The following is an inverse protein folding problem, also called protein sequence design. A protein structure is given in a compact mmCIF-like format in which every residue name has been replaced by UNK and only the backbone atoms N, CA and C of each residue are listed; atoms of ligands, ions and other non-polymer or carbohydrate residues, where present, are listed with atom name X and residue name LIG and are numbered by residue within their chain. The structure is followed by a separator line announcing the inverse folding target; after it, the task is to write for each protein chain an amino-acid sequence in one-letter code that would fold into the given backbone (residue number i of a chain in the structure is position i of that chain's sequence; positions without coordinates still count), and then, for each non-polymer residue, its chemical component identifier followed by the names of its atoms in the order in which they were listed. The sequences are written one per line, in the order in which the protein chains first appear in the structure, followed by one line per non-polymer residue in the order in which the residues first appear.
data_IF_062829636074
#
_entry.id   IF_062829636074
#
_cell.length_a   1.000
_cell.length_b   1.000
_cell.length_c   1.000
_cell.angle_alpha   90.00
_cell.angle_beta   90.00
_cell.angle_gamma   90.00
#
_symmetry.space_group_name_H-M   'P 1'
#
loop_
_entity.id
_entity.type
_entity.pdbx_description
1 polymer ?
#
# COMPACT_ATOMS: atom_id res chain seq x y z
N UNK A 1 5.09 -16.18 4.50
CA UNK A 1 3.64 -16.59 5.33
C UNK A 1 2.30 -16.60 4.99
N UNK A 2 1.32 -17.01 6.05
CA UNK A 2 -0.12 -17.27 5.53
C UNK A 2 -0.92 -16.56 7.30
N UNK A 3 -1.29 -15.22 6.28
CA UNK A 3 -2.37 -14.80 7.53
C UNK A 3 -4.28 -15.25 7.49
N UNK A 4 -4.25 -15.72 8.55
CA UNK A 4 -5.85 -16.46 8.84
C UNK A 4 -6.01 -15.71 9.70
N UNK A 5 -7.39 -14.93 8.63
CA UNK A 5 -8.55 -13.62 9.70
C UNK A 5 -8.79 -14.58 10.22
N UNK A 6 -8.98 -13.87 12.08
CA UNK A 6 -9.77 -13.90 12.77
C UNK A 6 -11.51 -13.58 12.60
N UNK A 7 -11.97 -12.94 11.66
CA UNK A 7 -13.34 -12.76 10.72
C UNK A 7 -13.61 -13.92 9.63
N UNK A 8 -12.88 -14.02 8.61
CA UNK A 8 -12.87 -15.09 7.57
C UNK A 8 -11.64 -15.16 6.22
N UNK A 9 -11.15 -16.19 5.69
CA UNK A 9 -10.40 -16.17 4.55
C UNK A 9 -8.76 -16.17 5.10
N UNK A 10 -7.84 -16.47 4.31
CA UNK A 10 -6.73 -16.49 4.93
C UNK A 10 -5.94 -15.90 3.43
N UNK A 11 -4.77 -15.12 4.15
CA UNK A 11 -4.10 -13.94 2.93
C UNK A 11 -2.59 -14.95 2.82
N UNK A 12 -1.96 -14.53 1.62
CA UNK A 12 -0.25 -15.26 1.56
C UNK A 12 0.08 -13.50 1.85
N UNK A 13 1.23 -13.49 2.64
CA UNK A 13 1.84 -12.17 2.51
C UNK A 13 3.75 -13.39 2.67
N UNK A 14 4.47 -11.52 2.20
CA UNK A 14 5.51 -11.75 2.34
C UNK A 14 6.38 -10.56 3.59
N UNK A 15 7.36 -10.19 4.43
CA UNK A 15 7.88 -9.70 4.65
C UNK A 15 9.80 -9.71 4.98
N UNK A 16 9.81 -8.84 5.35
CA UNK A 16 11.25 -8.63 5.67
C UNK A 16 11.70 -7.48 6.48
N UNK A 17 12.76 -8.38 7.90
CA UNK A 17 13.29 -7.33 8.42
C UNK A 17 13.95 -6.44 8.67
N UNK A 18 14.90 -5.27 9.03
CA UNK A 18 15.85 -4.73 8.15
C UNK A 18 17.45 -5.39 8.24
N UNK A 19 18.16 -4.88 7.72
CA UNK A 19 19.31 -6.04 7.34
C UNK A 19 20.60 -5.97 9.05
N UNK A 20 20.25 -4.91 9.58
CA UNK A 20 21.05 -4.20 10.73
C UNK A 20 19.88 -4.47 11.51
N UNK A 21 19.42 -4.89 12.62
CA UNK A 21 18.90 -4.96 13.94
C UNK A 21 19.71 -5.06 15.22
N UNK A 22 19.84 -3.67 16.15
CA UNK A 22 19.85 -3.57 17.26
C UNK A 22 18.75 -3.61 18.28
N UNK A 23 18.84 -4.48 19.87
CA UNK A 23 18.13 -4.22 20.26
C UNK A 23 17.75 -3.26 21.17
N UNK A 24 16.31 -2.60 21.20
CA UNK A 24 16.09 -1.13 21.68
C UNK A 24 15.83 -0.16 20.54
N UNK A 25 16.18 -0.18 19.58
CA UNK A 25 16.03 0.66 18.28
C UNK A 25 14.59 0.02 17.35
N UNK A 26 13.91 0.59 17.09
CA UNK A 26 13.07 0.77 16.39
C UNK A 26 13.07 1.28 14.70
N UNK A 27 12.00 0.66 13.68
CA UNK A 27 12.88 0.79 12.87
C UNK A 27 11.38 1.29 11.56
N UNK A 28 11.71 1.86 11.10
CA UNK A 28 10.48 2.19 9.72
C UNK A 28 9.87 0.79 9.09
N UNK A 29 8.51 1.11 8.87
CA UNK A 29 8.00 -0.45 8.01
C UNK A 29 6.97 0.40 6.39
N UNK A 30 8.33 -0.16 5.51
CA UNK A 30 7.37 0.10 4.37
C UNK A 30 6.06 -1.04 3.79
N UNK A 31 5.35 -0.89 3.14
CA UNK A 31 3.84 -1.53 3.57
C UNK A 31 3.85 -1.46 1.65
N UNK A 32 3.80 -2.57 1.04
CA UNK A 32 4.06 -2.85 -0.51
C UNK A 32 2.54 -3.06 -1.17
N UNK A 33 2.00 -2.44 -1.65
CA UNK A 33 0.29 -2.96 -2.68
C UNK A 33 0.89 -3.50 -4.11
N UNK A 34 0.77 -4.35 -4.69
CA UNK A 34 1.45 -4.79 -6.04
C UNK A 34 0.36 -4.34 -7.01
N UNK A 35 0.48 -4.50 -8.11
CA UNK A 35 -0.33 -3.84 -9.21
C UNK A 35 -1.18 -5.40 -9.84
N UNK A 36 -1.98 -5.55 -10.74
CA UNK A 36 -2.64 -7.08 -10.94
C UNK A 36 -1.89 -7.85 -11.79
N UNK A 37 -0.68 -7.78 -11.94
CA UNK A 37 0.11 -8.69 -12.32
C UNK A 37 0.95 -9.74 -11.05
N UNK A 38 0.59 -9.25 -10.02
CA UNK A 38 1.03 -9.80 -9.15
C UNK A 38 0.13 -10.78 -7.80
N UNK A 39 -0.94 -10.57 -8.32
CA UNK A 39 -1.84 -11.56 -7.85
C UNK A 39 -1.91 -13.15 -7.67
N UNK A 40 -1.77 -13.71 -7.14
CA UNK A 40 -1.65 -15.08 -6.99
C UNK A 40 -1.77 -16.11 -6.09
N UNK A 41 -1.18 -17.26 -6.28
CA UNK A 41 -1.18 -17.61 -4.59
C UNK A 41 0.23 -18.62 -4.17
N UNK A 42 0.92 -18.52 -5.35
CA UNK A 42 2.51 -18.60 -5.09
C UNK A 42 3.54 -17.96 -3.69
N UNK A 43 2.95 -16.84 -3.26
CA UNK A 43 3.62 -16.12 -2.75
C UNK A 43 4.82 -15.01 -3.18
N UNK A 44 5.11 -14.89 -4.18
CA UNK A 44 5.94 -14.56 -4.98
C UNK A 44 5.43 -13.43 -5.85
N UNK A 45 4.66 -12.95 -6.54
CA UNK A 45 3.90 -12.46 -7.46
C UNK A 45 3.83 -11.02 -7.00
N UNK A 46 3.78 -10.78 -6.19
CA UNK A 46 3.64 -9.56 -5.28
C UNK A 46 4.91 -8.77 -4.99
N UNK A 47 6.02 -9.87 -5.17
CA UNK A 47 7.52 -8.93 -5.07
C UNK A 47 7.99 -8.77 -6.49
N UNK A 48 7.72 -9.21 -7.44
CA UNK A 48 8.02 -8.96 -8.77
C UNK A 48 7.49 -8.18 -9.80
N UNK A 49 6.29 -8.26 -9.82
CA UNK A 49 5.15 -7.46 -10.52
C UNK A 49 5.51 -6.11 -10.79
N UNK A 50 5.75 -5.81 -12.37
CA UNK A 50 6.16 -4.55 -12.52
C UNK A 50 7.72 -3.97 -11.68
N UNK A 51 8.44 -4.47 -11.86
CA UNK A 51 9.96 -4.83 -10.85
C UNK A 51 9.15 -4.30 -9.48
N UNK A 52 8.35 -3.76 -8.98
CA UNK A 52 8.35 -2.78 -7.90
C UNK A 52 9.22 -3.26 -6.43
N UNK A 53 8.95 -4.10 -5.85
CA UNK A 53 9.68 -4.47 -4.71
C UNK A 53 11.44 -5.19 -4.85
N UNK A 54 11.38 -6.14 -6.17
CA UNK A 54 12.66 -5.96 -6.81
C UNK A 54 13.58 -5.01 -7.10
N UNK A 55 13.03 -3.96 -7.61
CA UNK A 55 13.53 -2.63 -8.40
C UNK A 55 14.44 -2.07 -6.68
N UNK A 56 13.38 -2.11 -5.88
CA UNK A 56 13.87 -1.42 -4.21
C UNK A 56 14.87 -2.15 -3.89
N UNK A 57 14.84 -3.27 -3.94
CA UNK A 57 16.01 -4.26 -3.61
C UNK A 57 17.24 -4.43 -4.12
N UNK A 58 17.39 -4.10 -5.80
CA UNK A 58 18.61 -4.01 -6.71
C UNK A 58 19.14 -2.43 -6.59
N UNK A 59 18.27 -1.32 -5.96
CA UNK A 59 18.74 0.01 -5.79
C UNK A 59 19.38 -0.14 -4.65
N UNK A 60 19.51 -1.03 -3.72
CA UNK A 60 20.09 -1.69 -1.91
C UNK A 60 19.19 -0.34 -1.40
N UNK A 61 18.20 -0.25 -1.81
CA UNK A 61 17.66 0.78 -1.16
C UNK A 61 16.92 0.30 0.56
N UNK A 62 16.75 -1.01 0.12
CA UNK A 62 16.48 -1.95 1.89
C UNK A 62 17.58 -1.78 2.44
N UNK A 63 18.58 -2.26 2.54
CA UNK A 63 20.05 -1.75 3.54
C UNK A 63 20.18 -0.77 3.82
N UNK A 64 19.59 0.57 3.17
CA UNK A 64 20.11 1.90 3.12
C UNK A 64 19.10 2.48 3.36
N UNK A 65 17.87 2.48 3.90
CA UNK A 65 16.89 2.83 4.43
C UNK A 65 17.05 2.06 5.58
N UNK A 66 17.42 1.10 6.11
CA UNK A 66 17.61 -0.38 6.91
C UNK A 66 15.64 -0.61 7.81
N UNK A 67 14.41 -0.46 6.81
CA UNK A 67 13.59 -0.93 7.12
C UNK A 67 12.65 -2.13 7.04
N UNK A 68 11.97 -2.37 7.87
CA UNK A 68 10.84 -3.36 7.36
C UNK A 68 10.27 -3.25 6.03
N UNK A 69 9.95 -4.40 5.53
CA UNK A 69 9.28 -4.79 4.50
C UNK A 69 7.89 -5.48 4.36
N UNK A 70 6.26 -5.00 4.27
CA UNK A 70 5.71 -6.10 4.25
C UNK A 70 4.66 -5.88 2.97
N UNK A 71 4.65 -7.06 2.28
CA UNK A 71 3.75 -7.20 1.49
C UNK A 71 2.57 -8.58 1.48
N UNK A 72 1.47 -7.67 1.10
CA UNK A 72 -0.05 -9.39 0.97
C UNK A 72 0.37 -9.46 -0.43
N UNK A 73 -0.01 -10.62 -0.54
CA UNK A 73 -0.81 -11.26 -2.28
C UNK A 73 -2.14 -11.29 -2.36
N UNK A 74 -2.73 -10.58 -3.26
CA UNK A 74 -4.41 -10.37 -3.65
C UNK A 74 -4.67 -12.09 -4.68
N UNK A 75 -5.53 -12.37 -4.56
CA UNK A 75 -6.05 -13.50 -4.55
C UNK A 75 -6.49 -13.39 -6.18
N UNK A 76 -6.32 -14.47 -7.56
CA UNK A 76 -6.43 -13.99 -8.57
C UNK A 76 -8.23 -13.65 -8.61
N UNK A 77 -8.48 -12.72 -9.47
CA UNK A 77 -9.86 -12.57 -9.54
C UNK A 77 -10.39 -11.33 -8.64
N UNK A 78 -9.10 -11.49 -7.34
CA UNK A 78 -9.61 -10.41 -6.20
C UNK A 78 -8.73 -8.78 -6.67
N UNK A 79 -9.15 -7.66 -6.15
CA UNK A 79 -8.71 -6.88 -6.10
C UNK A 79 -8.48 -5.88 -4.42
N UNK A 80 -7.42 -4.59 -4.56
CA UNK A 80 -7.46 -4.14 -3.51
C UNK A 80 -8.33 -3.41 -3.04
N UNK A 81 -9.24 -2.90 -3.65
CA UNK A 81 -10.39 -2.22 -3.58
C UNK A 81 -11.41 -2.60 -4.87
N UNK A 82 -12.71 -2.86 -4.72
CA UNK A 82 -13.48 -3.46 -5.81
C UNK A 82 -14.45 -2.55 -6.32
N UNK A 83 -13.62 -1.68 -7.12
CA UNK A 83 -14.04 -0.81 -8.14
C UNK A 83 -13.35 -1.16 -9.80
N UNK A 84 -13.98 -0.40 -10.40
CA UNK A 84 -13.49 -0.47 -12.03
C UNK A 84 -12.40 0.58 -12.36
N UNK A 85 -11.24 0.12 -13.21
CA UNK A 85 -10.55 0.93 -13.43
C UNK A 85 -10.13 1.70 -14.41
N UNK A 86 -11.43 1.51 -14.94
CA UNK A 86 -11.75 2.07 -16.27
C UNK A 86 -12.91 3.72 -15.85
N UNK A 87 -13.14 3.95 -14.77
CA UNK A 87 -14.08 4.92 -14.08
C UNK A 87 -13.43 6.14 -13.76
N UNK A 88 -13.68 6.74 -14.20
CA UNK A 88 -13.51 8.14 -13.88
C UNK A 88 -13.28 9.13 -12.27
N UNK A 89 -13.94 8.15 -11.49
CA UNK A 89 -14.22 8.49 -10.32
C UNK A 89 -14.85 7.39 -9.45
N UNK A 90 -15.17 7.52 -8.11
CA UNK A 90 -15.32 6.36 -7.08
C UNK A 90 -15.71 6.83 -5.96
N UNK A 91 -16.78 6.47 -5.23
CA UNK A 91 -16.53 6.26 -3.86
C UNK A 91 -16.18 5.29 -3.36
N UNK A 92 -15.56 5.77 -1.86
CA UNK A 92 -14.99 4.64 -1.35
C UNK A 92 -15.54 2.91 -0.86
N UNK A 93 -15.51 2.04 -1.60
CA UNK A 93 -16.62 1.07 -1.17
C UNK A 93 -16.03 0.09 -0.24
N UNK A 94 -17.39 -0.71 0.29
CA UNK A 94 -16.90 -1.27 1.24
C UNK A 94 -15.40 -2.11 1.15
N UNK A 95 -14.80 -2.43 2.21
CA UNK A 95 -13.28 -2.42 2.41
C UNK A 95 -13.38 -4.14 2.09
N UNK A 96 -12.81 -4.40 1.00
CA UNK A 96 -12.59 -5.75 -0.14
C UNK A 96 -11.44 -6.45 1.41
N UNK A 97 -11.96 -8.12 1.11
CA UNK A 97 -10.87 -9.54 2.31
C UNK A 97 -9.78 -9.60 1.72
N UNK A 98 -8.97 -8.68 0.70
CA UNK A 98 -7.35 -8.65 0.54
C UNK A 98 -6.75 -7.87 1.39
N UNK A 99 -7.93 -6.24 1.24
CA UNK A 99 -7.60 -5.38 2.10
C UNK A 99 -7.39 -5.71 3.64
N UNK A 100 -8.58 -5.88 3.93
CA UNK A 100 -8.76 -6.22 5.46
C UNK A 100 -7.94 -7.09 5.45
N UNK A 101 -7.34 -8.51 5.63
CA UNK A 101 -6.65 -9.02 5.79
C UNK A 101 -5.24 -9.39 5.87
N UNK A 102 -4.71 -8.31 4.91
CA UNK A 102 -3.62 -7.27 4.74
C UNK A 102 -3.40 -6.34 5.54
N UNK A 103 -4.50 -5.29 6.36
CA UNK A 103 -4.20 -4.74 7.77
C UNK A 103 -4.12 -5.51 8.49
N UNK A 104 -4.76 -6.54 8.40
CA UNK A 104 -4.71 -7.32 9.83
C UNK A 104 -3.39 -8.32 10.70
N UNK A 105 -3.15 -8.33 8.99
CA UNK A 105 -1.66 -8.88 9.21
C UNK A 105 -0.18 -8.22 9.55
N UNK A 106 -0.84 -7.13 8.80
CA UNK A 106 0.28 -5.96 9.31
C UNK A 106 0.37 -5.36 10.87
N UNK A 107 -1.40 -5.07 11.40
CA UNK A 107 -1.18 -5.13 12.45
C UNK A 107 -0.42 -6.18 13.27
N UNK A 108 -1.00 -7.70 13.06
CA UNK A 108 -0.50 -8.40 13.91
C UNK A 108 1.82 -8.50 13.94
N UNK A 109 1.62 -7.85 12.69
CA UNK A 109 3.20 -7.89 12.77
C UNK A 109 3.59 -6.73 13.37
N UNK A 110 2.94 -5.32 13.50
CA UNK A 110 3.68 -4.82 13.90
C UNK A 110 3.55 -4.55 15.57
N UNK A 111 2.53 -5.29 16.27
CA UNK A 111 2.18 -5.53 17.23
C UNK A 111 3.17 -6.64 18.22
N UNK A 112 3.98 -7.54 17.42
CA UNK A 112 5.03 -7.79 17.75
C UNK A 112 6.16 -7.47 18.31
N UNK A 113 6.68 -7.00 19.63
CA UNK A 113 7.62 -6.70 19.98
C UNK A 113 8.90 -6.93 19.29
N UNK A 114 8.90 -8.16 19.33
CA UNK A 114 10.57 -9.09 18.44
C UNK A 114 10.43 -8.24 17.10
N UNK A 115 9.79 -7.52 16.30
CA UNK A 115 10.26 -6.83 15.01
C UNK A 115 10.39 -5.46 15.88
N UNK A 116 10.20 -4.78 16.80
CA UNK A 116 10.79 -3.37 16.78
C UNK A 116 10.15 -2.22 15.67
N UNK A 117 8.70 -2.35 15.33
CA UNK A 117 8.83 -1.29 14.27
C UNK A 117 8.36 -0.25 14.82
N UNK A 118 8.73 0.79 14.03
CA UNK A 118 8.62 2.34 14.41
C UNK A 118 7.12 2.65 13.91
N UNK A 119 5.98 3.06 14.90
CA UNK A 119 4.58 3.03 14.52
C UNK A 119 4.38 4.45 14.24
N UNK A 120 5.34 5.30 14.51
CA UNK A 120 5.36 6.66 13.59
C UNK A 120 6.55 7.20 12.60
N UNK A 121 6.64 5.85 11.93
CA UNK A 121 7.42 5.84 10.63
C UNK A 121 6.79 4.42 9.72
N UNK A 122 5.62 4.26 9.49
CA UNK A 122 5.14 3.38 8.49
C UNK A 122 4.57 3.70 7.76
N UNK A 123 5.22 4.01 6.31
CA UNK A 123 4.89 4.56 5.14
C UNK A 123 4.26 3.22 4.26
N UNK A 124 3.29 3.62 3.22
CA UNK A 124 2.68 2.76 2.51
C UNK A 124 2.99 3.54 0.45
N UNK A 125 3.21 2.20 -0.04
CA UNK A 125 3.39 2.81 -1.65
C UNK A 125 2.71 1.66 -2.07
N UNK A 126 2.02 1.47 -3.73
CA UNK A 126 1.83 0.54 -4.43
C UNK A 126 1.23 1.11 -5.92
N UNK A 127 1.35 0.15 -6.76
CA UNK A 127 1.10 0.68 -8.16
C UNK A 127 -0.07 -0.08 -8.92
N UNK A 128 -0.17 0.91 -9.95
CA UNK A 128 -1.72 0.78 -10.59
C UNK A 128 -2.60 -0.07 -9.47
N UNK A 129 -3.32 -1.22 -9.52
CA UNK A 129 -4.58 -1.99 -8.75
C UNK A 129 -3.56 -1.34 -7.08
N UNK A 130 -2.63 -1.58 -7.03
CA UNK A 130 -2.15 -1.26 -5.46
C UNK A 130 -1.67 0.12 -5.37
N UNK A 131 -1.86 1.04 -6.24
CA UNK A 131 -1.95 2.47 -6.47
C UNK A 131 -3.68 2.75 -5.91
N UNK A 132 -4.39 1.93 -6.34
CA UNK A 132 -5.89 2.30 -5.81
C UNK A 132 -5.54 1.57 -4.47
N UNK A 133 -4.77 0.51 -3.82
CA UNK A 133 -5.08 0.08 -2.61
C UNK A 133 -4.72 1.02 -1.54
N UNK A 134 -3.20 1.80 -2.09
CA UNK A 134 -2.39 3.04 -0.85
C UNK A 134 -3.45 4.22 -0.83
N UNK A 135 -4.42 4.69 -2.11
CA UNK A 135 -5.41 6.01 -1.79
C UNK A 135 -6.41 5.23 -0.72
N UNK A 136 -6.88 3.91 -0.83
CA UNK A 136 -7.95 3.30 -0.22
C UNK A 136 -7.19 2.75 1.48
N UNK A 137 -6.37 2.45 1.44
CA UNK A 137 -5.86 2.13 2.93
C UNK A 137 -5.57 3.67 3.22
N UNK A 138 -4.88 4.70 2.79
CA UNK A 138 -4.70 6.07 3.73
C UNK A 138 -5.92 6.51 4.27
N UNK A 139 -7.18 6.24 3.04
CA UNK A 139 -8.60 6.59 3.63
C UNK A 139 -9.43 6.39 4.82
N UNK A 140 -8.92 5.07 4.71
CA UNK A 140 -9.16 4.02 6.19
C UNK A 140 -8.57 4.12 7.06
N UNK A 141 -7.76 4.87 7.15
CA UNK A 141 -6.80 5.18 8.22
C UNK A 141 -5.74 5.84 8.28
N UNK A 142 -6.35 7.45 8.17
CA UNK A 142 -5.71 9.02 7.64
C UNK A 142 -4.58 9.33 8.92
N UNK A 143 -4.57 8.74 10.32
CA UNK A 143 -3.52 8.80 11.13
C UNK A 143 -2.11 7.80 11.27
N UNK A 144 -2.64 6.84 10.61
CA UNK A 144 -1.49 5.72 11.02
C UNK A 144 -0.52 5.81 10.12
N UNK A 145 -0.17 6.38 8.41
CA UNK A 145 0.52 6.50 7.92
C UNK A 145 1.39 7.66 7.80
N UNK A 146 2.29 7.50 8.08
CA UNK A 146 4.03 8.75 8.07
C UNK A 146 4.01 9.60 6.41
N UNK A 147 3.49 8.49 5.77
CA UNK A 147 3.66 9.26 4.26
C UNK A 147 3.30 7.78 3.08
N UNK A 148 2.54 8.38 1.99
CA UNK A 148 2.14 7.39 1.25
C UNK A 148 2.77 7.92 -0.65
N UNK A 149 2.97 6.70 -1.46
CA UNK A 149 3.08 7.36 -2.71
C UNK A 149 2.14 5.91 -3.46
N UNK A 150 1.33 6.54 -3.81
CA UNK A 150 0.33 6.00 -4.60
C UNK A 150 0.88 6.32 -6.48
N UNK A 151 0.87 5.16 -7.20
CA UNK A 151 1.84 5.08 -8.40
C UNK A 151 0.50 4.90 -9.42
N UNK A 152 0.45 5.72 -10.47
CA UNK A 152 -0.89 5.35 -11.13
C UNK A 152 -2.39 4.58 -10.86
N UNK A 153 -2.71 5.16 -9.84
CA UNK A 153 -3.77 4.39 -8.91
C UNK A 153 -5.17 6.04 -8.45
N UNK A 154 -5.97 5.46 -8.27
CA UNK A 154 -7.03 6.51 -8.06
C UNK A 154 -8.11 6.38 -6.40
N UNK A 155 -8.23 7.66 -5.91
CA UNK A 155 -9.08 7.45 -4.96
C UNK A 155 -10.38 8.20 -4.70
N UNK A 156 -10.67 8.04 -3.50
CA UNK A 156 -12.25 8.79 -3.19
C UNK A 156 -12.32 10.11 -3.23
N UNK A 157 -11.91 11.41 -4.39
CA UNK A 157 -11.87 12.66 -3.59
C UNK A 157 -12.87 13.27 -2.48
N UNK A 158 -14.01 12.77 -2.47
CA UNK A 158 -15.00 13.13 -1.24
C UNK A 158 -13.98 13.37 0.14
N UNK A 159 -12.96 12.13 -0.37
CA UNK A 159 -12.62 11.97 1.87
C UNK A 159 -11.24 12.99 1.15
N UNK A 160 -10.54 13.62 0.62
CA UNK A 160 -9.73 14.55 0.70
C UNK A 160 -9.07 15.23 1.74
N UNK A 161 -10.36 15.46 2.67
CA UNK A 161 -9.85 16.73 3.92
C UNK A 161 -9.13 15.65 4.84
N UNK A 162 -9.64 14.78 4.81
CA UNK A 162 -8.94 13.78 5.74
C UNK A 162 -7.48 13.52 5.31
N UNK A 163 -6.92 13.39 4.38
CA UNK A 163 -5.62 13.55 3.93
C UNK A 163 -4.71 14.87 3.87
N UNK A 164 -5.62 15.92 4.01
CA UNK A 164 -4.81 17.17 4.25
C UNK A 164 -3.28 17.25 4.73
N UNK A 165 -3.23 16.54 5.93
CA UNK A 165 -2.47 16.45 6.84
C UNK A 165 -1.07 15.34 6.64
N UNK A 166 -1.58 14.67 5.39
CA UNK A 166 -0.46 13.51 5.05
C UNK A 166 0.53 13.70 4.20
N UNK A 167 1.93 13.61 4.31
CA UNK A 167 2.60 13.88 2.56
C UNK A 167 2.21 12.84 2.09
N UNK A 168 1.52 13.12 0.64
CA UNK A 168 1.49 12.68 -0.08
C UNK A 168 2.56 12.59 -1.45
N UNK A 169 3.24 11.50 -2.28
CA UNK A 169 3.92 11.68 -3.55
C UNK A 169 3.26 10.81 -4.48
N UNK A 170 2.25 11.75 -5.32
CA UNK A 170 1.63 10.79 -6.30
C UNK A 170 2.25 10.53 -7.68
N UNK A 171 2.62 9.16 -8.82
CA UNK A 171 3.40 9.62 -9.63
C UNK A 171 2.44 8.79 -10.28
N UNK A 172 1.88 9.46 -11.77
CA UNK A 172 1.51 8.93 -12.80
C UNK A 172 2.17 9.29 -14.36
N UNK A 173 2.03 7.95 -15.23
CA UNK A 173 2.25 8.25 -16.55
C UNK A 173 1.40 9.31 -17.43
N UNK A 174 1.76 10.30 -17.96
CA UNK A 174 1.09 10.89 -18.81
C UNK A 174 0.19 10.32 -19.81
N UNK A 175 1.02 9.16 -20.67
CA UNK A 175 0.20 8.14 -21.42
C UNK A 175 -0.48 6.91 -21.10
N UNK A 176 -0.64 6.92 -19.82
CA UNK A 176 -1.43 5.75 -19.57
C UNK A 176 -2.80 5.12 -19.78
N UNK A 177 -3.32 4.31 -20.91
CA UNK A 177 -4.02 3.91 -21.17
C UNK A 177 -4.87 3.00 -20.54
N UNK A 178 -4.68 2.66 -19.33
CA UNK A 178 -5.43 1.53 -18.31
C UNK A 178 -6.33 2.76 -17.65
N UNK A 179 -5.40 3.49 -16.79
CA UNK A 179 -6.00 4.48 -15.82
C UNK A 179 -5.59 6.02 -15.85
N UNK A 180 -7.22 6.18 -16.41
CA UNK A 180 -6.60 7.96 -16.58
C UNK A 180 -5.97 9.00 -15.57
N UNK A 181 -4.85 9.87 -16.01
CA UNK A 181 -3.95 10.23 -14.95
C UNK A 181 -4.76 11.34 -14.61
N UNK A 182 -6.01 11.47 -14.86
CA UNK A 182 -6.94 12.54 -13.93
C UNK A 182 -7.22 11.97 -12.50
N UNK A 183 -6.95 10.26 -12.40
CA UNK A 183 -7.69 10.22 -11.36
C UNK A 183 -6.66 9.85 -10.55
N UNK A 184 -4.95 10.43 -10.46
CA UNK A 184 -3.80 10.91 -9.62
C UNK A 184 -4.53 12.39 -9.49
N UNK A 185 -4.71 13.63 -10.57
CA UNK A 185 -4.67 14.69 -10.28
C UNK A 185 -5.77 15.31 -9.66
N UNK A 186 -6.86 14.10 -9.69
CA UNK A 186 -8.30 14.84 -9.22
C UNK A 186 -7.94 14.64 -7.34
N UNK A 187 -6.90 13.51 -6.79
CA UNK A 187 -7.20 13.49 -5.45
C UNK A 187 -6.30 14.84 -4.98
N UNK A 188 -5.06 14.89 -5.71
CA UNK A 188 -4.12 16.00 -5.16
C UNK A 188 -5.01 17.60 -5.16
N UNK A 189 -5.24 17.92 -6.62
CA UNK A 189 -6.05 18.65 -6.39
C UNK A 189 -7.39 19.09 -5.45
N UNK A 190 -7.90 18.19 -5.04
CA UNK A 190 -8.88 17.89 -3.87
C UNK A 190 -7.78 18.35 -2.82
N UNK A 191 -7.15 17.20 -2.47
CA UNK A 191 -6.50 17.57 -1.02
C UNK A 191 -5.56 18.91 -0.79
N UNK A 192 -5.39 19.76 -1.86
CA UNK A 192 -5.02 20.99 -1.96
C UNK A 192 -5.98 21.56 -1.92
N UNK A 193 -7.20 21.87 -2.35
CA UNK A 193 -8.15 22.73 -1.94
C UNK A 193 -8.49 22.48 -0.45
N UNK A 194 -8.47 21.46 0.13
CA UNK A 194 -8.67 20.92 1.52
C UNK A 194 -7.52 21.42 2.35
N UNK A 195 -6.48 22.12 2.05
CA UNK A 195 -5.52 23.04 3.01
C UNK A 195 -4.65 22.06 2.70
N UNK A 196 -4.36 20.43 2.12
CA UNK A 196 -2.76 20.07 2.14
C UNK A 196 -2.10 20.24 1.03
#
# INVERSE_FOLDING_TARGET
KIWKSPIEGSLKYRHAAPVRMKKGTKYPLLVFFHGAGGRGADNKGQLIDAGGLSAFEKMGLRTKLNSHIFAGQVPKGEKWVNVSWSLLGHKTPEISNSMRMTMEAMDSYIQNPKNQVDTNRIYVMGLSMGGYGTWDAIHRRPDFFAAAVPICGGGDKSNAKKLAHLPIWAWHGEKDLVIKPSRSRDMIDAIKKAGG
#
